data_IF_676022095569
#
_entry.id   IF_676022095569
#
_cell.length_a   1.000
_cell.length_b   1.000
_cell.length_c   1.000
_cell.angle_alpha   90.00
_cell.angle_beta   90.00
_cell.angle_gamma   90.00
#
_symmetry.space_group_name_H-M   'P 1'
#
loop_
_entity.id
_entity.type
_entity.pdbx_description
1 polymer ?
#
# COMPACT_ATOMS: atom_id res chain seq x y z
N UNK A 1 -34.03 -59.26 -17.67
CA UNK A 1 -34.19 -57.93 -17.30
C UNK A 1 -32.71 -57.15 -16.53
N UNK A 2 -32.51 -55.82 -16.99
CA UNK A 2 -31.23 -55.55 -16.66
C UNK A 2 -31.31 -53.82 -16.94
N UNK A 3 -31.86 -53.52 -15.51
CA UNK A 3 -31.50 -52.07 -15.67
C UNK A 3 -30.37 -51.43 -15.53
N UNK A 4 -29.88 -50.82 -16.59
CA UNK A 4 -28.20 -49.66 -16.59
C UNK A 4 -29.05 -48.35 -16.61
N UNK A 5 -28.98 -48.23 -15.28
CA UNK A 5 -29.04 -46.79 -14.64
C UNK A 5 -27.94 -46.26 -15.62
N UNK A 6 -28.11 -44.75 -16.58
CA UNK A 6 -27.39 -43.88 -17.21
C UNK A 6 -27.07 -42.93 -16.30
N UNK A 7 -26.15 -42.76 -15.97
CA UNK A 7 -25.51 -41.18 -15.09
C UNK A 7 -25.78 -40.20 -16.37
N UNK A 8 -26.80 -39.69 -16.05
CA UNK A 8 -26.25 -38.34 -17.39
C UNK A 8 -25.48 -37.19 -16.24
N UNK A 9 -24.36 -37.60 -16.67
CA UNK A 9 -23.64 -35.81 -16.15
C UNK A 9 -24.41 -34.61 -16.54
N UNK A 10 -24.58 -33.83 -15.81
CA UNK A 10 -25.18 -32.61 -15.44
C UNK A 10 -23.88 -31.75 -15.75
N UNK A 11 -23.77 -31.13 -17.21
CA UNK A 11 -22.49 -29.97 -17.23
C UNK A 11 -22.74 -29.27 -16.00
N UNK A 12 -21.74 -28.98 -15.25
CA UNK A 12 -21.78 -27.88 -14.21
C UNK A 12 -21.84 -26.52 -15.20
N UNK A 13 -22.88 -25.82 -15.92
CA UNK A 13 -23.21 -24.70 -16.53
C UNK A 13 -22.45 -23.40 -15.70
N UNK A 14 -21.93 -22.64 -15.70
CA UNK A 14 -21.75 -21.37 -15.25
C UNK A 14 -22.58 -20.95 -14.37
N UNK A 15 -21.89 -20.84 -13.24
CA UNK A 15 -21.84 -19.85 -11.87
C UNK A 15 -21.48 -18.93 -12.32
N UNK A 16 -22.41 -18.21 -12.80
CA UNK A 16 -21.65 -16.54 -13.76
C UNK A 16 -21.68 -15.64 -12.42
N UNK A 17 -20.65 -14.73 -12.34
CA UNK A 17 -20.16 -14.05 -11.03
C UNK A 17 -20.89 -12.98 -11.02
N UNK A 18 -22.61 -13.16 -10.95
CA UNK A 18 -23.82 -12.69 -10.62
C UNK A 18 -24.37 -12.41 -9.24
N UNK A 19 -23.84 -13.43 -8.28
CA UNK A 19 -24.82 -13.69 -6.84
C UNK A 19 -23.22 -12.71 -5.68
N UNK A 20 -23.24 -11.62 -6.22
CA UNK A 20 -22.34 -11.06 -4.95
C UNK A 20 -23.38 -10.64 -3.87
N UNK A 21 -22.28 -11.01 -2.81
CA UNK A 21 -23.14 -10.75 -1.30
C UNK A 21 -23.67 -9.78 -1.09
N UNK A 22 -25.01 -9.78 -0.48
CA UNK A 22 -25.51 -9.02 0.18
C UNK A 22 -24.75 -7.99 1.13
N UNK A 23 -24.90 -6.88 1.16
CA UNK A 23 -24.06 -5.91 2.09
C UNK A 23 -23.96 -6.41 3.33
N UNK A 24 -23.26 -6.77 4.15
CA UNK A 24 -23.11 -7.49 5.54
C UNK A 24 -22.04 -6.50 5.99
N UNK A 25 -22.39 -5.78 7.51
CA UNK A 25 -21.63 -5.14 7.66
C UNK A 25 -20.83 -5.99 8.61
N UNK A 26 -19.28 -4.90 8.04
CA UNK A 26 -17.81 -5.99 8.64
C UNK A 26 -17.89 -6.45 10.04
N UNK A 27 -17.74 -7.52 10.00
CA UNK A 27 -17.88 -8.06 11.94
C UNK A 27 -17.14 -7.65 12.46
N UNK A 28 -17.43 -7.42 13.81
CA UNK A 28 -16.42 -6.74 14.89
C UNK A 28 -15.15 -8.17 14.83
N UNK A 29 -14.10 -7.27 15.18
CA UNK A 29 -13.12 -7.79 15.28
C UNK A 29 -12.29 -7.98 13.97
N UNK A 30 -13.09 -8.04 12.41
CA UNK A 30 -11.83 -7.91 11.31
C UNK A 30 -10.50 -7.24 11.34
N UNK A 31 -10.79 -5.89 11.51
CA UNK A 31 -9.49 -4.82 11.89
C UNK A 31 -8.31 -5.63 12.75
N UNK A 32 -8.57 -6.84 13.75
CA UNK A 32 -7.72 -7.04 14.56
C UNK A 32 -7.35 -8.33 14.20
N UNK A 33 -7.74 -9.18 13.33
CA UNK A 33 -7.50 -9.98 12.27
C UNK A 33 -6.43 -10.12 11.25
N UNK A 34 -6.69 -8.54 10.80
CA UNK A 34 -5.88 -8.26 9.87
C UNK A 34 -5.03 -8.06 10.20
N UNK A 35 -4.84 -7.18 11.26
CA UNK A 35 -3.23 -6.54 12.11
C UNK A 35 -2.68 -7.68 12.81
N UNK A 36 -3.36 -8.72 13.58
CA UNK A 36 -2.36 -9.93 13.83
C UNK A 36 -1.76 -10.68 13.08
N UNK A 37 -2.29 -10.46 11.39
CA UNK A 37 -2.04 -11.77 10.55
C UNK A 37 -0.41 -10.64 9.48
N UNK A 38 -0.51 -9.17 9.32
CA UNK A 38 0.40 -8.70 8.96
C UNK A 38 0.90 -7.89 10.13
N UNK A 39 0.88 -8.02 11.08
CA UNK A 39 1.98 -8.16 12.51
C UNK A 39 2.67 -8.60 12.42
N UNK A 40 2.24 -9.94 12.28
CA UNK A 40 3.04 -11.16 12.55
C UNK A 40 4.68 -11.46 11.35
N UNK A 41 3.52 -11.14 10.05
CA UNK A 41 4.82 -10.78 9.50
C UNK A 41 5.62 -10.10 8.75
N UNK A 42 4.82 -9.01 9.43
CA UNK A 42 6.08 -8.27 9.93
C UNK A 42 7.29 -8.17 10.52
N UNK A 43 7.00 -8.76 11.84
CA UNK A 43 8.17 -9.16 12.77
C UNK A 43 8.72 -10.42 11.89
N UNK A 44 8.40 -11.12 11.67
CA UNK A 44 8.97 -12.73 11.38
C UNK A 44 9.71 -12.30 9.93
N UNK A 45 9.75 -11.13 8.92
CA UNK A 45 10.23 -10.61 7.90
C UNK A 45 11.18 -9.63 8.38
N UNK A 46 11.52 -9.10 9.54
CA UNK A 46 12.41 -8.42 10.08
C UNK A 46 12.56 -6.57 9.79
N UNK A 47 11.14 -6.23 9.58
CA UNK A 47 10.77 -5.28 9.03
C UNK A 47 10.83 -3.92 9.88
N UNK A 48 11.25 -3.99 11.22
CA UNK A 48 11.61 -2.57 12.18
C UNK A 48 11.21 -1.98 12.61
N UNK A 49 10.13 -1.54 11.74
CA UNK A 49 9.24 -0.41 11.81
C UNK A 49 8.64 -0.07 13.10
N UNK A 50 8.59 -1.66 13.62
CA UNK A 50 7.64 -1.21 15.34
C UNK A 50 8.51 -2.02 16.64
N UNK A 51 8.19 -1.56 17.84
CA UNK A 51 8.73 -2.44 18.88
C UNK A 51 8.69 -3.95 19.01
N UNK A 52 7.33 -3.34 19.16
CA UNK A 52 6.61 -5.07 19.03
C UNK A 52 5.49 -5.37 18.15
N UNK A 53 5.22 -7.19 18.32
CA UNK A 53 4.38 -7.11 17.37
C UNK A 53 2.50 -6.63 17.55
N UNK A 54 2.56 -6.13 19.25
CA UNK A 54 1.31 -5.29 19.84
C UNK A 54 1.11 -4.04 19.27
N UNK A 55 2.52 -3.24 19.11
CA UNK A 55 2.60 -1.85 18.39
C UNK A 55 2.44 -2.01 17.23
N UNK A 56 2.73 -2.77 16.46
CA UNK A 56 2.04 -2.92 15.51
C UNK A 56 0.51 -3.11 15.08
N UNK A 57 -0.02 -3.81 15.68
CA UNK A 57 -1.33 -4.04 15.93
C UNK A 57 -2.27 -3.10 16.00
N UNK A 58 -1.99 -2.14 16.94
CA UNK A 58 -2.46 -1.23 17.23
C UNK A 58 -2.87 -0.31 15.82
N UNK A 59 -1.65 -0.30 15.74
CA UNK A 59 -1.66 1.05 14.53
C UNK A 59 -2.48 0.63 13.23
N UNK A 60 -2.10 -0.71 12.74
CA UNK A 60 -3.13 -1.26 12.06
C UNK A 60 -4.52 -1.12 11.40
N UNK A 61 -4.84 -1.55 13.23
CA UNK A 61 -6.26 -1.41 13.55
C UNK A 61 -6.65 -0.04 13.34
N UNK A 62 -6.22 0.80 13.91
CA UNK A 62 -6.71 2.18 13.85
C UNK A 62 -6.67 2.71 12.65
N UNK A 63 -6.01 2.31 11.66
CA UNK A 63 -5.93 2.49 10.12
C UNK A 63 -6.99 1.65 9.44
N UNK A 64 -7.20 0.47 9.86
CA UNK A 64 -8.17 -0.54 9.39
C UNK A 64 -9.41 0.73 9.20
N UNK A 65 -9.71 0.83 10.93
CA UNK A 65 -10.96 1.26 11.08
C UNK A 65 -11.44 2.39 10.48
N UNK A 66 -10.34 3.79 10.38
CA UNK A 66 -10.20 4.69 9.48
C UNK A 66 -10.69 4.47 8.01
N UNK A 67 -10.30 3.62 7.83
CA UNK A 67 -11.19 3.07 6.54
C UNK A 67 -12.03 2.36 5.95
N UNK A 68 -12.61 1.36 6.67
CA UNK A 68 -13.64 0.74 7.10
C UNK A 68 -14.95 1.46 7.06
N UNK A 69 -14.78 2.50 7.53
CA UNK A 69 -15.93 3.91 7.62
C UNK A 69 -16.67 3.89 6.08
N UNK A 70 -15.76 3.71 5.31
CA UNK A 70 -15.81 4.38 3.53
C UNK A 70 -16.45 3.08 2.78
N UNK A 71 -16.33 1.52 3.72
CA UNK A 71 -16.50 0.98 2.70
C UNK A 71 -18.26 0.35 2.72
N UNK A 72 -18.73 -0.02 1.85
CA UNK A 72 -20.27 -0.52 1.63
C UNK A 72 -20.53 -1.71 1.83
N UNK A 73 -19.24 -2.79 1.48
CA UNK A 73 -19.95 -4.42 1.21
C UNK A 73 -18.67 -5.04 1.67
N UNK A 74 -18.94 -6.17 2.41
CA UNK A 74 -17.60 -6.84 2.95
C UNK A 74 -17.92 -8.07 2.21
N UNK A 75 -17.13 -8.79 2.25
CA UNK A 75 -16.70 -10.79 1.82
C UNK A 75 -16.10 -11.41 2.74
N UNK A 76 -16.61 -11.62 3.43
CA UNK A 76 -16.11 -12.23 4.47
C UNK A 76 -15.09 -13.40 3.99
N UNK A 77 -15.69 -14.63 2.78
CA UNK A 77 -15.49 -15.96 2.48
C UNK A 77 -13.92 -15.15 1.96
N UNK A 78 -14.29 -14.03 1.06
CA UNK A 78 -13.38 -13.75 0.44
C UNK A 78 -12.09 -13.02 0.94
N UNK A 79 -12.39 -12.73 2.57
CA UNK A 79 -11.26 -12.31 3.12
C UNK A 79 -10.60 -12.96 3.97
N UNK A 80 -11.34 -14.33 4.69
CA UNK A 80 -10.46 -15.13 5.35
C UNK A 80 -9.51 -15.91 3.92
N UNK A 81 -9.93 -16.34 2.89
CA UNK A 81 -9.40 -16.72 2.04
C UNK A 81 -8.22 -15.95 1.36
N UNK A 82 -7.98 -14.30 1.72
CA UNK A 82 -6.67 -13.81 1.88
C UNK A 82 -5.81 -13.59 3.16
N UNK A 83 -6.77 -13.89 4.25
CA UNK A 83 -5.75 -14.42 5.87
C UNK A 83 -5.11 -15.75 5.54
N UNK A 84 -5.57 -16.37 4.71
CA UNK A 84 -5.48 -18.00 4.65
C UNK A 84 -4.22 -18.49 3.25
N UNK A 85 -4.22 -17.57 2.56
CA UNK A 85 -3.10 -17.20 1.72
C UNK A 85 -1.90 -17.51 1.53
N UNK A 86 -1.33 -16.98 2.81
CA UNK A 86 0.10 -17.06 3.62
C UNK A 86 0.74 -15.72 2.53
N UNK A 87 0.01 -14.93 1.64
CA UNK A 87 1.03 -14.05 1.10
C UNK A 87 1.83 -12.80 1.85
N UNK A 88 0.96 -12.48 3.42
CA UNK A 88 1.68 -11.90 3.95
C UNK A 88 2.87 -12.67 4.78
N UNK A 89 2.59 -13.98 4.81
CA UNK A 89 3.43 -15.01 5.52
C UNK A 89 4.61 -15.14 4.62
N UNK A 90 4.70 -14.83 3.36
CA UNK A 90 5.93 -14.51 2.62
C UNK A 90 7.01 -13.62 2.76
N UNK A 91 7.77 -13.56 3.44
CA UNK A 91 8.92 -12.87 3.05
C UNK A 91 9.57 -12.37 1.87
N UNK A 92 8.47 -12.85 0.71
CA UNK A 92 8.76 -12.49 -0.19
C UNK A 92 8.39 -11.36 -0.89
N UNK A 93 8.47 -11.12 -2.38
CA UNK A 93 8.36 -9.75 -3.48
C UNK A 93 6.76 -9.80 -3.26
N UNK A 94 6.75 -8.36 -3.44
CA UNK A 94 5.06 -8.19 -3.86
C UNK A 94 4.36 -9.08 -5.10
N UNK A 95 5.02 -9.39 -6.14
CA UNK A 95 4.81 -10.41 -7.21
C UNK A 95 4.36 -11.79 -6.80
N UNK A 96 5.66 -12.04 -5.88
CA UNK A 96 5.12 -13.27 -5.57
C UNK A 96 3.83 -13.78 -4.18
N UNK A 97 3.48 -12.76 -3.38
CA UNK A 97 2.25 -12.67 -2.83
C UNK A 97 0.82 -12.32 -3.47
N UNK A 98 1.65 -11.50 -4.61
CA UNK A 98 0.17 -11.36 -5.17
C UNK A 98 -0.18 -12.72 -6.14
N UNK A 99 0.86 -13.41 -6.72
CA UNK A 99 0.49 -15.11 -7.05
C UNK A 99 -0.30 -15.59 -6.56
N UNK A 100 -0.36 -15.31 -4.74
CA UNK A 100 -0.78 -16.34 -3.77
C UNK A 100 -2.73 -15.83 -3.53
N UNK A 101 -2.80 -14.17 -3.95
CA UNK A 101 -3.93 -13.71 -3.88
C UNK A 101 -5.42 -14.46 -4.23
N UNK A 102 -6.35 -14.43 -3.48
CA UNK A 102 -7.60 -14.77 -4.50
C UNK A 102 -7.86 -14.02 -5.16
N UNK A 103 -8.61 -14.76 -5.96
CA UNK A 103 -9.52 -13.87 -7.49
C UNK A 103 -10.64 -13.49 -7.07
N UNK A 104 -10.81 -12.58 -6.06
CA UNK A 104 -12.05 -11.78 -5.24
C UNK A 104 -11.46 -10.59 -4.72
N UNK A 105 -12.77 -9.64 -4.56
CA UNK A 105 -12.46 -8.77 -3.64
C UNK A 105 -13.37 -8.98 -2.43
N UNK A 106 -12.41 -8.33 -1.12
CA UNK A 106 -13.03 -8.72 0.09
C UNK A 106 -13.77 -7.18 0.66
N UNK A 107 -13.55 -6.14 0.08
CA UNK A 107 -14.20 -4.57 0.26
C UNK A 107 -14.42 -4.38 -1.08
N UNK A 108 -15.31 -3.75 -0.72
CA UNK A 108 -16.25 -2.84 -1.66
C UNK A 108 -16.58 -1.37 -1.46
N UNK A 109 -15.86 -0.51 -1.74
CA UNK A 109 -16.11 0.90 -1.72
C UNK A 109 -17.94 1.56 -2.43
N UNK A 110 -17.88 2.51 -1.58
CA UNK A 110 -19.30 2.95 -1.69
C UNK A 110 -19.16 4.38 -2.54
N UNK A 111 -17.81 5.21 -2.75
CA UNK A 111 -17.88 6.47 -3.51
C UNK A 111 -18.73 6.08 -4.87
N UNK A 112 -18.70 7.28 -5.51
CA UNK A 112 -19.38 7.04 -6.67
C UNK A 112 -18.07 8.44 -7.10
N UNK A 113 -17.99 8.62 -9.20
CA UNK A 113 -17.81 9.55 -9.66
C UNK A 113 -18.10 10.90 -9.05
N UNK A 114 -16.72 11.10 -9.04
CA UNK A 114 -16.37 12.60 -8.19
C UNK A 114 -16.56 12.80 -6.61
N UNK A 115 -16.80 11.57 -6.02
CA UNK A 115 -16.97 11.99 -4.77
C UNK A 115 -15.17 11.46 -4.28
N UNK A 116 -14.89 12.51 -3.52
CA UNK A 116 -13.85 12.21 -2.26
C UNK A 116 -13.74 10.32 -2.28
N UNK A 117 -11.90 10.19 -2.28
CA UNK A 117 -12.09 8.51 -2.29
C UNK A 117 -10.61 9.02 -1.25
N UNK A 118 -10.51 7.81 -0.41
CA UNK A 118 -8.98 7.40 0.01
C UNK A 118 -8.04 6.43 -0.72
N UNK A 119 -7.45 7.22 -1.42
CA UNK A 119 -5.82 5.92 -1.67
C UNK A 119 -5.54 5.30 -1.04
N UNK A 120 -5.67 3.70 -1.00
CA UNK A 120 -5.23 2.97 0.20
C UNK A 120 -4.69 2.00 -0.25
N UNK A 121 -2.99 1.82 -0.06
CA UNK A 121 -2.26 0.67 0.10
C UNK A 121 -2.30 -0.28 0.85
N UNK A 122 -2.71 0.02 1.99
CA UNK A 122 -2.77 -0.85 3.18
C UNK A 122 -4.25 -1.92 2.56
N UNK A 123 -5.08 -1.87 2.09
CA UNK A 123 -6.15 -2.58 1.08
C UNK A 123 -6.21 -2.87 -0.20
N UNK A 124 -4.96 -2.51 -0.74
CA UNK A 124 -5.20 -2.46 -2.49
C UNK A 124 -4.92 -3.47 -3.28
N UNK A 125 -4.81 -4.65 -2.40
CA UNK A 125 -4.80 -6.06 -2.96
C UNK A 125 -6.31 -6.73 -2.35
N UNK A 126 -6.71 -6.38 -1.11
CA UNK A 126 -8.13 -6.62 -0.74
C UNK A 126 -9.04 -5.90 -1.00
N UNK A 127 -8.93 -4.42 -1.75
CA UNK A 127 -10.04 -3.66 -2.33
C UNK A 127 -9.30 -3.23 -3.29
N UNK A 128 -9.80 -3.53 -4.61
CA UNK A 128 -8.84 -2.88 -5.47
C UNK A 128 -9.59 -1.66 -6.27
N UNK A 129 -10.46 -1.46 -5.89
CA UNK A 129 -10.98 -0.06 -6.02
C UNK A 129 -10.71 0.88 -5.19
N UNK A 130 -10.04 1.07 -4.23
CA UNK A 130 -10.38 1.32 -3.12
C UNK A 130 -12.01 2.03 -2.07
N UNK A 131 -12.22 3.10 -2.09
CA UNK A 131 -13.19 3.76 -1.10
C UNK A 131 -14.59 3.69 -2.48
N UNK A 132 -13.77 3.41 -3.77
CA UNK A 132 -14.66 4.12 -4.72
C UNK A 132 -15.71 2.46 -4.99
N UNK A 133 -16.71 2.99 -5.47
CA UNK A 133 -17.85 1.55 -6.32
C UNK A 133 -16.82 1.12 -7.87
N UNK A 134 -17.47 -0.29 -7.65
CA UNK A 134 -16.86 -1.06 -8.99
C UNK A 134 -16.87 -0.42 -10.36
N UNK A 135 -15.48 -0.15 -10.62
CA UNK A 135 -15.58 -0.08 -12.44
C UNK A 135 -14.98 1.53 -11.96
N UNK A 136 -15.04 2.23 -11.17
CA UNK A 136 -14.24 3.55 -10.62
C UNK A 136 -13.40 3.20 -9.93
N UNK A 137 -12.24 3.90 -10.20
CA UNK A 137 -10.75 4.15 -9.47
C UNK A 137 -10.59 5.05 -8.55
N UNK A 138 -9.57 5.37 -7.38
CA UNK A 138 -9.56 6.04 -6.52
C UNK A 138 -8.80 6.51 -6.92
N UNK A 139 -8.64 8.13 -7.89
CA UNK A 139 -7.48 8.80 -8.81
C UNK A 139 -6.59 9.13 -7.49
N UNK A 140 -5.21 8.78 -7.34
CA UNK A 140 -4.58 9.18 -5.81
C UNK A 140 -3.75 10.69 -6.10
N UNK A 141 -3.94 10.83 -7.24
CA UNK A 141 -3.49 12.64 -7.25
C UNK A 141 -4.43 13.48 -6.43
N UNK A 142 -6.19 13.17 -6.93
CA UNK A 142 -6.72 14.31 -6.94
C UNK A 142 -7.52 13.62 -5.22
N UNK A 143 -7.45 12.56 -5.06
CA UNK A 143 -8.57 11.47 -3.87
C UNK A 143 -9.68 11.73 -4.59
N UNK A 144 -10.26 11.64 -5.46
CA UNK A 144 -11.77 11.52 -6.17
C UNK A 144 -11.72 10.48 -7.15
N UNK A 145 -12.90 9.37 -6.61
CA UNK A 145 -13.15 8.48 -8.04
C UNK A 145 -13.19 9.10 -9.05
N UNK A 146 -13.05 8.37 -9.92
CA UNK A 146 -12.81 8.76 -11.33
C UNK A 146 -12.80 7.73 -12.45
N UNK A 147 -13.12 7.37 -13.35
CA UNK A 147 -13.54 6.26 -14.24
C UNK A 147 -12.34 6.70 -15.48
N UNK A 148 -11.91 7.80 -15.85
CA UNK A 148 -10.95 8.28 -16.41
C UNK A 148 -10.52 9.51 -16.44
N UNK A 149 -9.57 9.82 -15.30
CA UNK A 149 -9.14 10.99 -15.03
C UNK A 149 -8.35 11.55 -15.89
N UNK A 150 -8.52 12.93 -16.41
CA UNK A 150 -7.88 13.49 -17.05
C UNK A 150 -6.51 13.72 -16.37
N UNK A 151 -5.34 13.68 -17.52
CA UNK A 151 -4.09 13.49 -17.26
C UNK A 151 -3.89 15.21 -16.60
N UNK A 152 -3.18 14.55 -15.09
CA UNK A 152 -3.34 16.07 -14.31
C UNK A 152 -2.84 17.12 -14.81
N UNK A 153 -2.82 18.41 -15.03
CA UNK A 153 -2.19 19.75 -15.59
C UNK A 153 -1.23 19.34 -13.73
N UNK A 154 0.19 18.88 -14.37
CA UNK A 154 1.36 19.40 -13.44
C UNK A 154 1.26 20.27 -12.94
N UNK A 155 1.53 20.24 -11.56
CA UNK A 155 1.84 21.61 -10.89
C UNK A 155 2.83 21.83 -10.63
N UNK A 156 3.04 23.24 -10.73
CA UNK A 156 4.27 24.09 -10.75
C UNK A 156 4.39 24.43 -9.67
N UNK A 157 5.66 24.95 -9.20
CA UNK A 157 6.47 25.65 -7.67
C UNK A 157 5.30 26.45 -7.07
N UNK A 158 4.89 26.42 -6.34
CA UNK A 158 4.04 27.20 -5.27
C UNK A 158 2.91 26.77 -5.36
N UNK A 159 2.24 26.12 -6.19
CA UNK A 159 1.04 25.37 -6.34
C UNK A 159 0.41 25.00 -5.39
N UNK A 160 -1.09 25.23 -4.69
CA UNK A 160 -1.35 24.05 -3.62
C UNK A 160 -1.13 22.95 -3.58
N UNK A 161 -1.27 22.08 -2.74
CA UNK A 161 -1.10 20.41 -2.40
C UNK A 161 -1.68 20.03 -1.43
N UNK A 162 -2.11 18.41 -1.59
CA UNK A 162 -2.35 17.69 -0.11
C UNK A 162 -1.02 16.59 -0.30
N UNK A 163 -0.28 16.61 1.02
CA UNK A 163 0.30 15.65 1.55
C UNK A 163 -0.18 14.46 1.40
N UNK A 164 -1.40 14.06 1.77
CA UNK A 164 -2.36 12.67 1.58
C UNK A 164 -2.45 12.04 0.37
N UNK A 165 -2.14 13.36 -0.76
CA UNK A 165 -2.08 13.19 -2.23
C UNK A 165 -0.77 12.73 -3.09
N UNK A 166 -0.34 12.15 -2.53
CA UNK A 166 1.64 12.20 -2.83
C UNK A 166 1.99 12.94 -4.30
N UNK A 167 0.99 12.50 -4.89
CA UNK A 167 1.63 12.63 -6.43
C UNK A 167 1.07 14.14 -6.91
N UNK A 168 0.40 14.98 -6.74
CA UNK A 168 0.17 16.20 -7.29
C UNK A 168 1.68 16.89 -7.51
N UNK A 169 2.69 17.27 -6.46
CA UNK A 169 3.73 17.73 -7.05
C UNK A 169 4.62 17.11 -7.15
N UNK A 170 4.38 15.23 -7.50
CA UNK A 170 5.26 14.35 -7.67
C UNK A 170 5.81 14.17 -9.08
N UNK A 171 7.00 15.32 -9.50
CA UNK A 171 7.71 15.10 -10.48
C UNK A 171 8.99 15.07 -10.15
N UNK A 172 10.02 14.55 -10.75
CA UNK A 172 11.58 14.62 -10.76
C UNK A 172 11.92 15.74 -9.96
N UNK A 173 11.56 17.02 -10.16
CA UNK A 173 11.83 17.94 -9.36
C UNK A 173 11.13 18.56 -8.26
N UNK A 174 10.23 18.40 -7.89
CA UNK A 174 8.94 18.81 -7.14
C UNK A 174 8.43 18.01 -5.99
N UNK A 175 8.01 18.39 -4.92
CA UNK A 175 7.16 17.49 -3.97
C UNK A 175 6.42 18.07 -2.74
N UNK A 176 5.47 18.02 -2.81
CA UNK A 176 4.62 18.47 -1.64
C UNK A 176 5.22 18.64 0.00
N UNK A 177 4.71 20.01 0.05
CA UNK A 177 5.87 20.67 1.69
C UNK A 177 4.81 21.35 2.02
N UNK A 178 3.99 20.72 3.04
CA UNK A 178 3.16 22.03 3.66
C UNK A 178 2.07 22.40 3.17
N UNK A 179 1.64 21.54 2.04
CA UNK A 179 0.58 21.65 1.49
C UNK A 179 0.78 23.06 -0.05
N UNK A 180 2.29 22.81 0.05
CA UNK A 180 3.00 23.67 -0.96
C UNK A 180 3.56 22.75 -2.38
N UNK A 181 3.68 23.10 -3.40
CA UNK A 181 4.95 22.37 -4.38
C UNK A 181 6.37 22.91 -4.40
N UNK A 182 7.25 22.27 -3.70
CA UNK A 182 8.42 22.86 -3.94
C UNK A 182 9.04 21.86 -4.22
N UNK A 183 10.53 22.90 -5.17
CA UNK A 183 11.37 22.25 -5.43
C UNK A 183 12.41 21.39 -4.62
N UNK A 184 12.75 20.19 -5.32
CA UNK A 184 13.71 19.44 -4.83
C UNK A 184 15.08 19.95 -4.80
N UNK A 185 15.90 19.67 -3.43
CA UNK A 185 16.96 19.96 -3.11
C UNK A 185 17.92 19.20 -3.77
N UNK A 186 19.40 19.55 -4.26
CA UNK A 186 20.68 18.92 -4.38
C UNK A 186 20.93 18.25 -4.01
N UNK A 187 22.00 17.05 -4.50
CA UNK A 187 22.87 16.26 -3.67
C UNK A 187 23.54 17.21 -2.44
N UNK A 188 23.98 17.14 -1.45
CA UNK A 188 25.05 17.84 -0.50
C UNK A 188 24.05 19.05 0.09
N UNK A 189 23.04 19.55 -0.08
CA UNK A 189 21.82 20.58 0.33
C UNK A 189 20.93 19.83 1.31
N UNK A 190 20.66 21.08 2.17
CA UNK A 190 19.90 20.75 3.40
C UNK A 190 18.64 20.18 2.85
N UNK A 191 17.78 18.97 3.63
CA UNK A 191 16.05 18.62 3.19
C UNK A 191 15.54 18.67 4.41
N UNK A 192 14.43 18.60 4.44
CA UNK A 192 13.51 18.40 5.68
C UNK A 192 12.11 17.27 5.48
N UNK A 193 12.69 17.09 4.50
CA UNK A 193 11.15 15.85 4.28
C UNK A 193 11.62 14.47 2.90
N UNK A 194 11.70 13.39 3.71
CA UNK A 194 11.95 11.96 2.91
C UNK A 194 11.77 12.60 1.12
N UNK A 195 11.07 13.20 0.66
CA UNK A 195 10.88 13.22 -0.79
C UNK A 195 11.94 14.86 -1.32
N UNK A 196 12.14 15.15 -0.41
CA UNK A 196 12.85 16.52 -0.64
C UNK A 196 14.22 16.36 -1.44
N UNK A 197 15.17 15.50 -1.63
CA UNK A 197 15.59 15.31 -2.74
C UNK A 197 15.98 14.78 -4.02
N UNK A 198 16.59 15.29 -4.83
CA UNK A 198 16.48 15.39 -6.17
C UNK A 198 17.51 14.03 -6.71
N UNK A 199 16.97 13.27 -7.35
CA UNK A 199 17.66 11.87 -7.31
C UNK A 199 18.75 11.43 -6.33
N UNK A 200 17.55 11.49 -4.91
CA UNK A 200 18.60 10.90 -3.59
C UNK A 200 17.97 10.59 -2.88
N UNK A 201 17.82 10.56 -1.32
CA UNK A 201 17.03 10.68 -0.23
C UNK A 201 17.84 11.87 0.64
N UNK A 202 16.91 11.48 1.78
CA UNK A 202 17.29 12.63 2.68
C UNK A 202 17.75 12.11 4.44
N UNK A 203 19.54 12.03 4.09
CA UNK A 203 20.36 11.43 4.99
C UNK A 203 19.78 12.18 6.20
N UNK A 204 19.29 11.71 7.59
CA UNK A 204 19.33 11.82 9.07
C UNK A 204 18.33 12.10 9.49
N UNK A 205 17.15 12.38 8.31
CA UNK A 205 16.28 12.80 8.84
C UNK A 205 15.19 12.89 9.84
N UNK A 206 15.28 11.38 10.20
CA UNK A 206 14.59 10.77 11.26
C UNK A 206 15.51 11.30 12.50
N UNK A 207 16.40 11.79 12.70
CA UNK A 207 16.84 12.06 14.18
C UNK A 207 16.84 13.47 14.58
N UNK A 208 16.51 14.60 14.07
CA UNK A 208 16.00 15.95 14.38
C UNK A 208 15.43 16.58 13.58
N UNK A 209 14.82 15.63 12.43
CA UNK A 209 13.78 16.76 11.53
C UNK A 209 14.39 17.27 10.20
N UNK A 210 15.43 17.35 10.44
CA UNK A 210 16.44 17.95 8.87
C UNK A 210 17.72 16.69 9.08
N UNK A 211 17.86 16.95 7.76
CA UNK A 211 18.95 16.11 6.93
C UNK A 211 19.75 16.85 5.75
N UNK A 212 20.13 16.01 5.06
CA UNK A 212 21.06 16.24 3.71
C UNK A 212 21.17 15.28 2.30
N UNK A 213 20.87 15.90 1.47
CA UNK A 213 20.33 15.21 0.29
C UNK A 213 21.73 14.50 -0.04
N UNK A 214 21.62 13.00 0.18
CA UNK A 214 22.68 11.88 -0.32
C UNK A 214 22.39 11.67 -1.54
N UNK A 215 23.06 10.82 -2.38
CA UNK A 215 22.93 9.90 -3.40
C UNK A 215 22.50 8.44 -3.24
N UNK A 216 21.47 7.48 -3.61
CA UNK A 216 21.08 6.51 -3.23
C UNK A 216 22.26 5.28 -3.30
N UNK A 217 22.17 4.71 -2.59
CA UNK A 217 22.89 3.28 -2.21
C UNK A 217 22.90 2.56 -3.01
N UNK A 218 23.81 1.90 -3.32
CA UNK A 218 24.09 0.58 -4.61
C UNK A 218 23.56 -0.84 -3.61
N UNK A 219 23.15 -1.67 -3.94
CA UNK A 219 22.70 -3.11 -3.97
C UNK A 219 24.18 -3.80 -2.61
N UNK A 220 23.50 -4.12 -1.39
CA UNK A 220 24.88 -4.39 -0.44
C UNK A 220 25.27 -3.36 0.33
N UNK A 221 25.36 -1.67 0.01
CA UNK A 221 26.37 -1.01 0.89
C UNK A 221 25.78 -0.88 2.02
N UNK A 222 26.14 -0.49 2.90
CA UNK A 222 25.78 -0.49 4.12
C UNK A 222 24.46 0.97 4.12
N UNK A 223 23.69 0.93 5.01
CA UNK A 223 22.61 1.82 5.03
C UNK A 223 21.72 2.19 6.48
N UNK A 224 21.78 2.73 6.70
CA UNK A 224 20.66 2.86 8.35
C UNK A 224 18.99 2.52 7.70
N UNK A 225 18.58 1.73 8.04
CA UNK A 225 17.26 1.93 8.15
C UNK A 225 16.38 2.78 8.50
N UNK A 226 16.55 3.89 9.39
CA UNK A 226 15.52 4.92 9.37
C UNK A 226 15.84 6.03 8.13
N UNK A 227 17.10 5.84 7.50
CA UNK A 227 17.00 6.40 5.78
C UNK A 227 16.01 5.86 5.11
N UNK A 228 14.80 6.68 4.87
CA UNK A 228 13.93 6.60 4.00
C UNK A 228 14.26 6.15 2.54
N UNK A 229 14.02 5.17 1.63
CA UNK A 229 14.45 5.11 -0.23
C UNK A 229 16.38 5.67 -0.01
N UNK A 230 16.92 4.96 1.13
CA UNK A 230 17.96 5.58 0.61
C UNK A 230 19.10 4.27 -0.39
N UNK A 231 18.59 3.07 -0.97
CA UNK A 231 18.86 2.11 -2.01
C UNK A 231 18.46 2.61 -3.07
N UNK A 232 19.08 1.99 -3.83
CA UNK A 232 18.45 2.48 -5.41
C UNK A 232 17.14 1.53 -5.81
N UNK A 233 16.33 1.92 -6.66
CA UNK A 233 15.74 0.66 -7.07
C UNK A 233 16.39 -0.33 -8.01
N UNK A 234 15.96 -1.40 -8.39
CA UNK A 234 16.25 -2.21 -9.54
C UNK A 234 15.70 -1.52 -10.48
N UNK A 235 16.70 -1.61 -11.96
CA UNK A 235 16.46 -1.63 -13.15
C UNK A 235 15.06 -1.98 -13.48
N UNK A 236 13.96 -0.63 -13.35
CA UNK A 236 12.91 -0.96 -13.69
C UNK A 236 11.69 -1.63 -12.56
N UNK A 237 12.22 -1.83 -11.30
CA UNK A 237 11.39 -2.39 -10.30
C UNK A 237 11.18 -0.94 -9.46
N UNK A 238 10.04 -1.29 -8.72
CA UNK A 238 9.49 -0.06 -7.52
C UNK A 238 10.28 0.65 -6.38
N UNK A 239 10.94 -0.51 -5.69
CA UNK A 239 11.94 0.27 -4.66
C UNK A 239 13.12 -0.80 -3.83
N UNK A 240 14.16 0.15 -4.02
CA UNK A 240 15.12 -0.45 -3.14
C UNK A 240 15.37 -0.65 -1.60
N UNK A 241 15.08 -1.47 -0.82
CA UNK A 241 14.85 -0.72 0.33
C UNK A 241 16.29 -1.23 1.31
N UNK A 242 16.35 -0.39 2.64
CA UNK A 242 17.23 -0.59 3.68
C UNK A 242 17.00 -1.77 4.31
N UNK A 243 17.36 -2.63 4.64
CA UNK A 243 16.81 -3.78 5.57
C UNK A 243 17.40 -3.43 7.38
N UNK A 244 16.45 -3.67 7.96
CA UNK A 244 16.96 -3.19 9.64
C UNK A 244 17.09 -4.14 10.13
N UNK A 245 16.97 -5.64 9.78
CA UNK A 245 18.12 -6.39 10.13
C UNK A 245 19.36 -6.57 9.89
N UNK A 246 19.68 -6.39 8.23
CA UNK A 246 20.77 -6.51 8.05
C UNK A 246 21.64 -5.36 7.97
N UNK A 247 21.24 -3.57 8.05
CA UNK A 247 21.77 -2.67 7.62
C UNK A 247 22.41 -2.84 6.14
N UNK A 248 22.21 -3.28 5.27
CA UNK A 248 21.99 -3.25 3.65
C UNK A 248 20.99 -3.09 3.21
N UNK A 249 21.64 -2.15 1.71
CA UNK A 249 20.43 -2.23 1.14
C UNK A 249 19.95 -3.58 -0.01
N UNK A 250 19.27 -3.93 -0.19
CA UNK A 250 18.39 -4.86 -0.67
C UNK A 250 17.77 -4.42 -1.78
N UNK A 251 17.49 -5.40 -2.93
CA UNK A 251 16.85 -5.31 -4.28
C UNK A 251 15.59 -5.87 -3.93
N UNK A 252 14.88 -6.23 -3.21
CA UNK A 252 13.68 -6.39 -3.19
C UNK A 252 13.00 -5.96 -1.30
N UNK A 253 12.42 -5.29 -0.96
CA UNK A 253 11.63 -5.06 0.07
C UNK A 253 10.58 -6.71 0.18
N UNK A 254 10.59 -6.80 1.15
CA UNK A 254 9.19 -8.08 1.67
C UNK A 254 7.97 -7.57 1.09
N UNK A 255 7.09 -8.22 0.83
CA UNK A 255 5.59 -7.77 0.65
C UNK A 255 4.96 -7.11 1.90
N UNK A 256 4.86 -7.82 3.14
CA UNK A 256 4.77 -7.64 4.52
C UNK A 256 5.23 -6.44 4.88
N UNK A 257 6.64 -6.09 4.64
CA UNK A 257 6.66 -4.88 4.66
C UNK A 257 6.88 -2.86 4.11
N UNK A 258 6.49 -3.85 2.85
CA UNK A 258 6.00 -2.52 1.64
C UNK A 258 4.57 -2.01 2.41
N UNK A 259 3.83 -2.81 2.39
CA UNK A 259 2.37 -3.15 2.65
C UNK A 259 2.57 -1.90 4.27
N UNK A 260 3.15 -2.12 5.19
CA UNK A 260 2.89 -1.44 6.42
C UNK A 260 3.89 -0.50 6.44
N UNK A 261 4.47 0.06 5.78
CA UNK A 261 5.10 1.15 4.73
C UNK A 261 4.58 2.37 4.55
N UNK A 262 3.67 1.37 3.74
CA UNK A 262 2.49 2.51 3.25
C UNK A 262 1.45 2.61 3.97
N UNK A 263 0.99 1.82 4.74
CA UNK A 263 0.39 2.07 6.04
C UNK A 263 0.14 3.08 6.81
N UNK A 264 1.81 3.54 7.31
CA UNK A 264 2.22 4.39 7.89
C UNK A 264 2.35 5.55 7.60
N UNK A 265 2.32 5.77 6.21
CA UNK A 265 2.21 7.22 5.04
C UNK A 265 3.84 7.54 5.61
N UNK A 266 3.75 8.67 4.70
CA UNK A 266 5.13 9.55 4.82
C UNK A 266 4.90 10.51 6.12
N UNK A 267 3.61 11.40 6.85
CA UNK A 267 3.36 11.79 7.76
C UNK A 267 3.73 11.33 9.09
N UNK A 268 4.05 10.05 8.96
CA UNK A 268 4.33 9.43 10.73
C UNK A 268 5.00 9.10 11.39
N UNK A 269 6.27 10.17 10.90
CA UNK A 269 7.72 10.14 10.66
C UNK A 269 7.84 11.96 10.73
#
# INVERSE_FOLDING_TARGET
MSLRLRWVLLPLLGLSCSERPIPEPIPDGTAQRYAEALCASVQDCGCGYFESSEACEVVVAEQFDAIAGGLRDFDQECFDAFLASGAYESCGTPQEARDLFPDCAAFYGSAVEGESCIPNALFGDMNPTDTCVEGVDCYFVTGVCDNDPPFPDFKSEGDICSEALTNNCFNEYLYCDEGVCRQRAECDEPCTHVFGCHFGFCQGLQEDGEGICTPRLDFGDPCDPKDYYSCDPPLGGDYGWCSPTTQHCKDTIPYACQTILQALGPSTY
#
